data_IF_823511885102
#
_entry.id   IF_823511885102
#
_cell.length_a   1.000
_cell.length_b   1.000
_cell.length_c   1.000
_cell.angle_alpha   90.00
_cell.angle_beta   90.00
_cell.angle_gamma   90.00
#
_symmetry.space_group_name_H-M   'P 1'
#
loop_
_entity.id
_entity.type
_entity.pdbx_description
1 polymer ?
#
# COMPACT_ATOMS: atom_id res chain seq x y z
N UNK A 1 6.09 -26.96 -7.14
CA UNK A 1 7.46 -26.19 -6.64
C UNK A 1 6.73 -25.80 -5.73
N UNK A 2 7.10 -26.02 -4.51
CA UNK A 2 6.83 -25.35 -3.12
C UNK A 2 7.65 -24.19 -2.98
N UNK A 3 7.16 -23.05 -2.75
CA UNK A 3 7.50 -21.58 -2.52
C UNK A 3 7.56 -21.71 -1.04
N UNK A 4 8.53 -21.93 -0.63
CA UNK A 4 8.48 -21.71 1.26
C UNK A 4 9.17 -19.71 1.28
N UNK A 5 7.44 -19.45 1.92
CA UNK A 5 7.80 -18.00 2.41
C UNK A 5 7.28 -18.40 3.97
N UNK A 6 8.77 -17.74 4.61
CA UNK A 6 7.76 -17.96 5.91
C UNK A 6 7.91 -15.94 6.77
N UNK A 7 6.97 -15.57 6.84
CA UNK A 7 5.76 -16.37 7.11
C UNK A 7 4.56 -16.26 6.17
N UNK A 8 4.18 -17.44 5.48
CA UNK A 8 2.85 -17.66 4.64
C UNK A 8 1.74 -17.47 5.63
N UNK A 9 1.22 -16.26 4.99
CA UNK A 9 -0.25 -16.01 6.05
C UNK A 9 -1.26 -16.79 4.70
N UNK A 10 -1.98 -17.53 5.12
CA UNK A 10 -2.96 -18.05 4.15
C UNK A 10 -4.40 -17.69 4.52
N UNK A 11 -5.11 -17.36 3.34
CA UNK A 11 -6.58 -16.90 3.62
C UNK A 11 -7.87 -17.43 2.73
N UNK A 12 -9.08 -17.73 3.30
CA UNK A 12 -9.89 -18.36 2.52
C UNK A 12 -10.59 -16.90 1.70
N UNK A 13 -10.01 -16.22 1.81
CA UNK A 13 -10.63 -15.03 0.30
C UNK A 13 -10.04 -15.39 -0.32
N UNK A 14 -11.12 -14.83 -1.60
CA UNK A 14 -10.59 -14.68 -2.87
C UNK A 14 -9.38 -14.29 -3.54
N UNK A 15 -8.28 -14.22 -4.31
CA UNK A 15 -7.30 -13.80 -4.84
C UNK A 15 -7.86 -12.01 -4.92
N UNK A 16 -8.93 -11.92 -5.60
CA UNK A 16 -9.82 -10.48 -5.94
C UNK A 16 -10.07 -9.51 -4.40
N UNK A 17 -10.27 -9.85 -3.96
CA UNK A 17 -10.27 -9.64 -2.48
C UNK A 17 -9.06 -8.78 -2.20
N UNK A 18 -7.66 -9.29 -2.17
CA UNK A 18 -6.61 -9.12 -1.60
C UNK A 18 -6.21 -7.82 -2.33
N UNK A 19 -6.14 -7.81 -4.32
CA UNK A 19 -5.94 -6.81 -4.53
C UNK A 19 -7.28 -5.74 -4.52
N UNK A 20 -8.49 -5.82 -4.42
CA UNK A 20 -8.72 -4.97 -3.92
C UNK A 20 -8.86 -4.21 -2.96
N UNK A 21 -8.05 -4.50 -1.68
CA UNK A 21 -7.58 -4.30 -0.67
C UNK A 21 -6.05 -3.33 -0.91
N UNK A 22 -5.28 -4.18 -1.43
CA UNK A 22 -3.89 -3.89 -1.71
C UNK A 22 -3.74 -2.80 -2.49
N UNK A 23 -4.64 -2.64 -3.32
CA UNK A 23 -4.11 -1.27 -4.45
C UNK A 23 -4.92 -0.21 -4.13
N UNK A 24 -5.68 -0.38 -3.06
CA UNK A 24 -7.12 0.57 -2.90
C UNK A 24 -6.03 1.79 -1.94
N UNK A 25 -5.14 3.06 -2.69
CA UNK A 25 -4.16 3.72 -2.38
C UNK A 25 -4.93 4.53 -0.57
N UNK A 26 -6.43 4.51 -0.51
CA UNK A 26 -6.57 5.02 1.04
C UNK A 26 -6.44 4.57 1.83
N UNK A 27 -6.57 2.85 1.65
CA UNK A 27 -5.65 2.12 2.71
C UNK A 27 -4.29 1.52 2.91
N UNK A 28 -3.56 2.48 2.20
CA UNK A 28 -1.89 2.09 2.35
C UNK A 28 -1.48 2.33 3.52
N UNK A 29 -1.92 3.05 4.17
CA UNK A 29 -1.53 3.22 5.98
C UNK A 29 -1.94 2.47 6.57
N UNK A 30 -2.87 1.55 6.41
CA UNK A 30 -3.35 0.42 7.19
C UNK A 30 -1.95 -1.02 7.11
N UNK A 31 -1.32 -1.26 6.58
CA UNK A 31 0.21 -2.17 6.14
C UNK A 31 1.51 -1.64 5.37
N UNK A 32 1.84 0.01 5.18
CA UNK A 32 2.92 0.66 5.49
C UNK A 32 2.77 1.64 6.89
N UNK A 33 4.41 1.72 7.18
CA UNK A 33 3.90 2.35 8.49
C UNK A 33 4.14 3.85 7.92
N UNK A 34 2.75 4.61 7.31
CA UNK A 34 2.91 5.99 6.93
C UNK A 34 1.46 6.11 7.02
N UNK A 35 1.27 7.66 7.29
CA UNK A 35 -0.67 8.06 6.57
C UNK A 35 -0.74 8.32 5.24
N UNK A 36 -1.75 8.29 4.46
CA UNK A 36 -2.05 8.51 3.38
C UNK A 36 -2.82 10.10 3.74
N UNK A 37 -2.23 10.95 2.14
CA UNK A 37 -2.16 12.01 1.91
C UNK A 37 -3.67 12.54 1.05
N UNK A 38 -2.58 11.79 -0.02
CA UNK A 38 -3.79 12.08 -1.82
C UNK A 38 -2.84 11.03 -2.51
N UNK A 39 -4.07 10.59 -3.66
CA UNK A 39 -3.38 9.98 -4.92
C UNK A 39 -3.95 10.77 -6.23
N UNK A 40 -3.23 10.87 -7.18
CA UNK A 40 -3.14 11.73 -8.38
C UNK A 40 -3.34 10.58 -9.42
N UNK A 41 -4.25 10.53 -10.20
CA UNK A 41 -5.41 10.78 -10.45
C UNK A 41 -6.05 10.04 -9.04
N UNK A 42 -7.34 10.38 -8.56
CA UNK A 42 -8.00 9.38 -6.96
C UNK A 42 -8.60 7.83 -7.95
N UNK A 43 -8.27 6.88 -6.81
CA UNK A 43 -8.68 5.69 -6.99
C UNK A 43 -7.52 4.72 -6.71
N UNK A 44 -7.89 2.94 -7.08
CA UNK A 44 -6.71 1.94 -6.90
C UNK A 44 -5.66 2.88 -7.57
N UNK A 45 -4.58 1.65 -7.22
CA UNK A 45 -2.81 1.93 -7.83
C UNK A 45 -2.90 1.76 -9.20
N UNK A 46 -2.72 2.22 -9.93
CA UNK A 46 -2.67 2.52 -11.78
C UNK A 46 -1.75 3.05 -11.93
N UNK A 47 -1.09 2.50 -13.26
CA UNK A 47 0.32 3.09 -13.66
C UNK A 47 -0.02 4.63 -14.14
N UNK A 48 1.11 5.63 -13.48
CA UNK A 48 1.22 7.10 -14.20
C UNK A 48 0.47 7.86 -13.12
N UNK A 49 -0.16 7.33 -11.65
CA UNK A 49 -0.58 7.86 -10.57
C UNK A 49 0.55 7.92 -9.61
N UNK A 50 0.62 9.61 -9.34
CA UNK A 50 1.55 9.84 -7.62
C UNK A 50 0.75 9.34 -6.72
N UNK A 51 1.00 9.27 -5.59
CA UNK A 51 0.36 8.58 -3.90
C UNK A 51 1.62 9.57 -3.25
N UNK A 52 0.98 10.34 -2.60
CA UNK A 52 1.59 11.29 -1.12
C UNK A 52 1.23 10.30 -0.05
N UNK A 53 2.21 9.99 0.88
CA UNK A 53 1.89 9.83 1.61
C UNK A 53 3.02 10.54 3.13
N UNK A 54 2.92 10.24 4.46
CA UNK A 54 3.63 10.82 5.57
C UNK A 54 3.96 9.48 6.47
N UNK A 55 5.28 9.37 6.57
CA UNK A 55 5.87 8.48 7.39
C UNK A 55 6.61 9.05 8.51
N UNK A 56 7.25 8.81 9.96
CA UNK A 56 7.38 8.69 10.78
C UNK A 56 8.71 7.90 10.65
N UNK A 57 10.04 9.18 11.09
CA UNK A 57 11.18 8.47 11.41
C UNK A 57 12.16 9.41 11.80
N UNK A 58 13.16 9.03 12.91
CA UNK A 58 14.25 10.09 13.80
C UNK A 58 13.28 11.15 14.37
N UNK A 59 12.02 10.71 14.86
CA UNK A 59 11.45 11.66 15.67
C UNK A 59 10.39 12.88 14.71
N UNK A 60 10.75 12.33 13.73
CA UNK A 60 9.97 13.76 12.63
C UNK A 60 8.88 13.09 11.57
N UNK A 61 8.51 13.80 11.08
CA UNK A 61 6.96 12.82 9.66
C UNK A 61 7.62 13.45 8.67
N UNK A 62 7.98 12.75 7.58
CA UNK A 62 8.64 13.14 5.93
C UNK A 62 7.58 12.58 5.19
N UNK A 63 7.53 13.59 4.19
CA UNK A 63 7.03 13.68 3.49
C UNK A 63 7.68 12.34 2.22
N UNK A 64 6.71 11.26 1.45
CA UNK A 64 6.90 10.56 1.00
C UNK A 64 6.08 10.39 -0.25
N UNK A 65 6.87 10.00 -1.81
CA UNK A 65 6.09 10.48 -2.73
C UNK A 65 6.54 8.72 -3.37
N UNK A 66 5.33 7.78 -3.96
CA UNK A 66 5.11 6.81 -4.66
C UNK A 66 4.74 7.53 -6.35
N UNK A 67 5.68 6.79 -7.05
CA UNK A 67 5.16 6.97 -8.73
C UNK A 67 5.17 5.34 -8.73
N UNK A 68 3.87 5.21 -9.20
CA UNK A 68 2.98 3.53 -10.01
C UNK A 68 3.26 3.52 -11.34
#
# INVERSE_FOLDING_TARGET
MIVNVCPAATSEAPPDRFWEILAATNLLGEWTDAEFVSAEPPGAAQPGQVVHLVAPGFGRKWPVRIDV
#
